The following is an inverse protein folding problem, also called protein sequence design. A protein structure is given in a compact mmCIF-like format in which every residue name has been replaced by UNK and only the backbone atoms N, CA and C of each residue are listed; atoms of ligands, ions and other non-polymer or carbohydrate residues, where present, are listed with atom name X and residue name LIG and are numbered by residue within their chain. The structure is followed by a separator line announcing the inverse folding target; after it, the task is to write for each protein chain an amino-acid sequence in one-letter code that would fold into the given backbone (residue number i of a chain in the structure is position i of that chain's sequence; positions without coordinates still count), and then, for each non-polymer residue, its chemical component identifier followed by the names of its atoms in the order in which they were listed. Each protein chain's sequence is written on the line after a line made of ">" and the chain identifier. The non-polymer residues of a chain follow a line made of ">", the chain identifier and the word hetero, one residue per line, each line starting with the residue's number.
data_IF_080079119428
#
_entry.id   IF_080079119428
#
_cell.length_a   1.000
_cell.length_b   1.000
_cell.length_c   1.000
_cell.angle_alpha   90.00
_cell.angle_beta   90.00
_cell.angle_gamma   90.00
#
_symmetry.space_group_name_H-M   'P 1'
#
loop_
_entity.id
_entity.type
_entity.pdbx_description
1 polymer ?
#
# COMPACT_ATOMS: atom_id res chain seq x y z
N UNK A 1 23.97 -15.28 24.25
CA UNK A 1 24.25 -14.40 22.61
C UNK A 1 22.87 -14.18 22.33
N UNK A 2 23.41 -12.99 21.53
CA UNK A 2 22.30 -12.25 20.66
C UNK A 2 22.74 -12.72 19.45
N UNK A 3 22.33 -13.58 19.05
CA UNK A 3 22.34 -14.08 17.38
C UNK A 3 22.14 -13.15 16.77
N UNK A 4 22.61 -11.93 16.20
CA UNK A 4 22.76 -10.54 14.80
C UNK A 4 22.08 -11.81 14.00
N UNK A 5 21.06 -11.95 13.09
CA UNK A 5 20.39 -12.40 12.00
C UNK A 5 20.85 -11.33 11.17
N UNK A 6 22.07 -11.27 10.42
CA UNK A 6 22.57 -10.84 9.51
C UNK A 6 21.50 -11.03 7.96
N UNK A 7 20.78 -10.72 7.86
CA UNK A 7 19.87 -10.89 6.61
C UNK A 7 21.00 -10.15 5.65
N UNK A 8 21.55 -11.31 4.95
CA UNK A 8 22.53 -11.13 3.25
C UNK A 8 21.09 -10.85 2.21
N UNK A 9 21.69 -9.33 1.93
CA UNK A 9 20.68 -9.13 0.48
C UNK A 9 21.45 -8.04 0.11
N UNK A 10 21.39 -8.29 -1.41
CA UNK A 10 22.21 -7.90 -2.79
C UNK A 10 21.79 -6.59 -2.85
N UNK A 11 20.82 -5.57 -1.85
CA UNK A 11 20.04 -4.38 -2.68
C UNK A 11 21.04 -3.38 -2.18
N UNK A 12 21.69 -2.71 -3.36
CA UNK A 12 22.35 -1.81 -3.63
C UNK A 12 22.21 -0.55 -2.54
N UNK A 13 21.10 -0.42 -2.21
CA UNK A 13 20.53 1.10 -0.52
C UNK A 13 20.86 0.51 0.40
N UNK A 14 21.44 -0.89 0.66
CA UNK A 14 21.60 -1.07 1.91
C UNK A 14 22.15 -0.21 2.99
N UNK A 15 23.09 0.32 2.83
CA UNK A 15 23.70 1.26 3.42
C UNK A 15 22.64 2.59 3.73
N UNK A 16 22.07 3.03 2.87
CA UNK A 16 21.10 3.98 3.22
C UNK A 16 19.70 3.55 4.18
N UNK A 17 19.27 2.42 3.56
CA UNK A 17 18.38 1.65 4.45
C UNK A 17 18.93 1.40 5.92
N UNK A 18 20.28 1.04 6.35
CA UNK A 18 20.84 1.20 7.71
C UNK A 18 21.24 2.78 8.32
N UNK A 19 21.43 3.56 7.91
CA UNK A 19 21.23 5.05 7.98
C UNK A 19 19.79 5.68 8.41
N UNK A 20 18.51 5.18 7.36
CA UNK A 20 17.52 5.49 7.85
C UNK A 20 16.89 4.94 8.80
N UNK A 21 17.27 3.62 9.31
CA UNK A 21 16.96 2.78 10.00
C UNK A 21 17.00 3.41 11.33
N UNK A 22 18.61 4.02 11.32
CA UNK A 22 19.51 4.45 12.68
C UNK A 22 18.90 5.65 12.91
N UNK A 23 18.92 6.24 12.37
CA UNK A 23 17.99 8.04 12.08
C UNK A 23 16.56 7.83 12.86
N UNK A 24 15.59 6.78 12.20
CA UNK A 24 14.43 6.04 12.87
C UNK A 24 14.57 5.95 14.18
N UNK A 25 15.39 4.89 14.74
CA UNK A 25 16.12 4.50 15.60
C UNK A 25 16.50 5.53 16.39
N UNK A 26 16.95 6.62 16.23
CA UNK A 26 17.67 7.62 17.20
C UNK A 26 16.15 8.35 17.52
N UNK A 27 15.21 8.71 16.93
CA UNK A 27 14.00 9.61 17.22
C UNK A 27 13.14 8.75 17.98
N UNK A 28 12.68 7.32 17.60
CA UNK A 28 11.60 6.29 18.18
C UNK A 28 12.51 5.47 18.80
N UNK A 29 12.20 5.17 20.24
CA UNK A 29 12.68 4.71 21.86
C UNK A 29 12.84 3.23 20.83
N UNK A 30 13.80 2.79 21.37
CA UNK A 30 13.92 1.15 21.21
C UNK A 30 12.34 0.29 21.49
N UNK A 31 11.77 0.71 22.56
CA UNK A 31 10.56 0.04 23.39
C UNK A 31 9.54 0.10 22.43
N UNK A 32 9.22 1.22 21.78
CA UNK A 32 8.52 1.61 20.94
C UNK A 32 8.31 1.09 19.59
N UNK A 33 9.86 0.92 19.23
CA UNK A 33 9.55 0.29 17.77
C UNK A 33 9.79 -1.50 18.28
N UNK A 34 9.87 -2.16 19.51
CA UNK A 34 9.36 -3.59 19.85
C UNK A 34 8.00 -3.64 19.55
N UNK A 35 7.61 -2.79 20.55
CA UNK A 35 5.92 -2.74 20.84
C UNK A 35 5.57 -2.82 19.20
N UNK A 36 5.75 -1.71 18.36
CA UNK A 36 5.19 -1.63 16.55
C UNK A 36 5.79 -3.21 16.62
N UNK A 37 6.78 -3.85 16.37
CA UNK A 37 7.21 -5.62 15.74
C UNK A 37 6.27 -6.30 16.35
N UNK A 38 5.78 -5.97 17.40
CA UNK A 38 4.96 -6.81 18.10
C UNK A 38 3.32 -6.52 17.89
N UNK A 39 2.74 -5.61 17.76
CA UNK A 39 1.81 -5.07 17.19
C UNK A 39 1.54 -5.81 16.10
N UNK A 40 2.50 -5.43 14.96
CA UNK A 40 2.76 -6.08 13.01
C UNK A 40 2.62 -7.39 13.53
N UNK A 41 3.31 -8.44 14.11
CA UNK A 41 3.12 -9.55 14.29
C UNK A 41 1.98 -10.27 15.16
N UNK A 42 1.30 -9.39 15.46
CA UNK A 42 0.24 -10.26 16.71
C UNK A 42 -1.15 -9.90 15.27
N UNK A 43 -0.97 -8.58 14.76
CA UNK A 43 -1.84 -8.77 13.41
C UNK A 43 -1.81 -9.40 12.51
N UNK A 44 -0.55 -9.53 12.09
CA UNK A 44 -0.32 -10.62 10.68
C UNK A 44 -0.99 -11.88 11.24
N UNK A 45 -0.68 -12.62 12.27
CA UNK A 45 -0.93 -13.54 13.12
C UNK A 45 -2.52 -13.86 12.99
N UNK A 46 -3.25 -12.86 12.81
CA UNK A 46 -4.88 -12.64 12.80
C UNK A 46 -5.25 -13.08 11.60
N UNK A 47 -4.49 -13.46 10.36
CA UNK A 47 -4.86 -13.62 9.22
C UNK A 47 -4.44 -15.03 8.72
N UNK A 48 -5.26 -15.55 8.32
CA UNK A 48 -5.28 -17.28 7.62
C UNK A 48 -5.96 -17.43 6.12
N UNK A 49 -5.99 -18.74 5.73
CA UNK A 49 -6.17 -18.83 4.07
C UNK A 49 -7.32 -18.64 4.26
N UNK A 50 -8.51 -18.40 5.25
CA UNK A 50 -10.00 -18.12 5.05
C UNK A 50 -10.51 -16.95 5.64
N UNK A 51 -9.58 -16.06 5.28
CA UNK A 51 -9.57 -14.17 5.54
C UNK A 51 -9.73 -13.70 4.87
N UNK A 52 -10.81 -13.32 3.98
CA UNK A 52 -11.16 -12.26 3.26
C UNK A 52 -10.06 -10.58 3.09
N UNK A 53 -10.91 -10.36 1.90
CA UNK A 53 -9.86 -8.78 1.10
C UNK A 53 -10.10 -7.57 2.56
N UNK A 54 -11.44 -7.87 2.85
CA UNK A 54 -11.83 -6.82 4.29
C UNK A 54 -10.83 -7.06 5.03
N UNK A 55 -10.60 -7.97 5.51
CA UNK A 55 -10.02 -8.14 6.72
C UNK A 55 -8.39 -7.95 6.62
N UNK A 56 -7.69 -8.38 5.05
CA UNK A 56 -6.20 -7.91 4.53
C UNK A 56 -6.40 -6.08 4.73
N UNK A 57 -7.40 -5.51 4.26
CA UNK A 57 -7.64 -3.99 4.13
C UNK A 57 -7.62 -3.90 5.51
N UNK A 58 -8.29 -4.00 6.48
CA UNK A 58 -8.41 -3.65 7.95
C UNK A 58 -6.83 -3.99 8.64
N UNK A 59 -6.18 -5.01 8.20
CA UNK A 59 -4.85 -5.11 8.80
C UNK A 59 -4.22 -4.47 8.10
N UNK A 60 -3.97 -3.43 6.77
CA UNK A 60 -3.06 -2.46 6.12
C UNK A 60 -3.46 -1.13 7.02
N UNK A 61 -4.74 -0.77 6.90
CA UNK A 61 -5.49 0.07 7.37
C UNK A 61 -4.39 0.20 8.97
N UNK A 62 -4.58 -0.91 9.54
CA UNK A 62 -4.28 -0.79 10.90
C UNK A 62 -2.93 -0.65 11.26
N UNK A 63 -2.52 -1.00 10.41
CA UNK A 63 -0.85 -0.78 10.21
C UNK A 63 -0.11 0.55 10.29
N UNK A 64 -0.90 1.32 8.63
CA UNK A 64 -0.86 2.79 8.10
C UNK A 64 -1.00 3.63 9.28
N UNK A 65 -1.95 3.16 10.49
CA UNK A 65 -2.21 4.20 11.22
C UNK A 65 -1.43 4.02 12.50
N UNK A 66 -1.20 3.13 13.01
CA UNK A 66 -0.12 3.08 13.75
C UNK A 66 1.77 3.55 13.20
N UNK A 67 1.36 3.74 11.95
CA UNK A 67 2.85 4.64 11.45
C UNK A 67 2.28 5.39 11.67
N UNK A 68 1.20 6.33 12.24
CA UNK A 68 0.35 7.95 11.85
C UNK A 68 0.41 8.35 10.37
N UNK A 69 -0.03 6.96 9.81
CA UNK A 69 -0.68 7.86 8.68
C UNK A 69 -1.99 7.93 8.69
N UNK A 70 -2.71 8.84 7.44
CA UNK A 70 -4.26 8.57 7.56
C UNK A 70 -4.99 7.80 6.48
N UNK A 71 -5.49 6.68 6.56
CA UNK A 71 -6.32 5.53 5.69
C UNK A 71 -7.61 6.08 4.94
N UNK A 72 -7.86 5.82 3.85
CA UNK A 72 -8.88 5.80 3.49
C UNK A 72 -9.42 4.77 2.93
N UNK A 73 -10.50 3.56 3.61
CA UNK A 73 -10.95 2.52 2.78
C UNK A 73 -11.88 2.83 1.86
N UNK A 74 -12.15 2.46 0.69
CA UNK A 74 -12.81 2.91 0.14
C UNK A 74 -13.97 1.74 -0.26
N UNK A 75 -14.94 1.67 0.59
CA UNK A 75 -16.11 1.08 0.59
C UNK A 75 -17.08 0.94 -0.79
N UNK A 76 -17.25 0.16 -1.36
CA UNK A 76 -18.06 0.18 -2.76
C UNK A 76 -18.55 1.18 -3.38
N UNK A 77 -18.53 1.91 -4.28
CA UNK A 77 -19.41 3.10 -5.08
C UNK A 77 -18.45 3.24 -6.60
N UNK A 78 -19.42 2.69 -7.41
CA UNK A 78 -19.15 3.62 -8.67
C UNK A 78 -18.38 5.01 -8.71
N UNK A 79 -17.46 5.00 -9.23
CA UNK A 79 -16.87 6.67 -9.38
C UNK A 79 -17.07 6.93 -10.69
N UNK A 80 -18.14 7.26 -11.89
CA UNK A 80 -17.92 7.64 -13.17
C UNK A 80 -17.30 6.80 -14.21
N UNK A 81 -17.78 5.38 -14.37
CA UNK A 81 -18.12 4.74 -15.87
C UNK A 81 -16.64 4.05 -16.16
N UNK A 82 -15.49 3.56 -14.97
CA UNK A 82 -14.08 3.28 -14.88
C UNK A 82 -14.64 1.99 -13.73
N UNK A 83 -14.75 0.69 -14.17
CA UNK A 83 -14.73 -0.43 -13.75
C UNK A 83 -13.41 -0.67 -12.16
N UNK A 84 -12.58 0.46 -11.84
CA UNK A 84 -11.51 0.49 -11.08
C UNK A 84 -11.20 1.29 -10.00
N UNK A 85 -12.00 0.85 -8.92
CA UNK A 85 -11.70 1.74 -7.61
C UNK A 85 -10.82 0.50 -7.06
N UNK A 86 -9.85 1.86 -6.23
CA UNK A 86 -8.73 0.91 -5.25
C UNK A 86 -9.20 0.69 -4.28
N UNK A 87 -8.70 -0.41 -3.07
CA UNK A 87 -9.39 -0.89 -2.17
C UNK A 87 -8.92 0.44 -1.24
N UNK A 88 -7.23 0.70 -0.97
CA UNK A 88 -7.30 1.49 0.33
C UNK A 88 -6.04 2.97 -0.45
N UNK A 89 -6.67 4.24 -0.26
CA UNK A 89 -5.95 5.31 -0.20
C UNK A 89 -5.12 5.62 1.22
N UNK A 90 -4.06 6.23 0.95
CA UNK A 90 -3.12 6.61 1.87
C UNK A 90 -2.88 7.62 2.06
N UNK A 91 -2.46 8.67 3.12
CA UNK A 91 -2.36 10.35 2.99
C UNK A 91 -1.08 10.41 4.09
N UNK A 92 -0.33 11.51 4.13
CA UNK A 92 0.49 11.73 4.31
C UNK A 92 -0.35 12.28 6.13
N UNK A 93 -1.27 12.25 6.10
CA UNK A 93 -2.12 13.06 7.73
C UNK A 93 -3.62 13.12 7.40
N UNK A 94 -4.53 13.36 8.40
CA UNK A 94 -5.98 13.74 8.53
C UNK A 94 -6.04 14.90 7.80
N UNK A 95 -5.43 15.87 7.52
CA UNK A 95 -5.65 17.16 6.72
C UNK A 95 -6.08 16.96 5.10
N UNK A 96 -4.27 16.38 4.72
CA UNK A 96 -4.76 15.69 3.24
C UNK A 96 -6.39 14.72 3.00
N UNK A 97 -6.19 14.06 3.75
CA UNK A 97 -7.10 13.21 3.40
C UNK A 97 -8.78 13.66 3.82
N UNK A 98 -9.11 14.49 4.53
CA UNK A 98 -9.81 15.30 4.76
C UNK A 98 -10.25 16.27 3.48
N UNK A 99 -9.09 17.07 3.11
CA UNK A 99 -9.22 17.90 1.74
C UNK A 99 -9.76 16.56 0.87
N UNK A 100 -9.25 15.87 0.63
CA UNK A 100 -9.53 14.97 -0.42
C UNK A 100 -10.65 14.63 -0.44
N UNK A 101 -11.18 13.75 0.52
CA UNK A 101 -12.88 13.78 0.68
C UNK A 101 -13.59 14.84 0.39
N UNK A 102 -13.17 16.17 0.60
CA UNK A 102 -14.29 16.86 0.42
C UNK A 102 -14.45 17.59 -1.18
N UNK A 103 -13.05 18.08 -1.37
CA UNK A 103 -13.02 18.11 -2.51
C UNK A 103 -13.43 16.66 -3.57
N UNK A 104 -13.54 15.34 -2.85
CA UNK A 104 -14.55 14.32 -3.96
C UNK A 104 -15.86 14.83 -3.90
N UNK A 105 -16.79 14.98 -2.87
CA UNK A 105 -18.29 15.58 -2.61
C UNK A 105 -18.31 16.51 -3.39
N UNK A 106 -17.19 17.27 -3.46
CA UNK A 106 -17.52 18.61 -4.26
C UNK A 106 -17.68 18.16 -6.18
N UNK A 107 -16.54 17.53 -6.83
CA UNK A 107 -16.18 16.84 -8.00
C UNK A 107 -17.88 16.19 -8.45
N UNK A 108 -18.68 15.36 -7.50
CA UNK A 108 -19.36 14.54 -7.58
C UNK A 108 -20.52 15.27 -8.63
N UNK A 109 -20.72 16.46 -8.26
CA UNK A 109 -21.56 17.73 -8.86
C UNK A 109 -21.09 18.32 -10.21
N UNK A 110 -20.07 18.12 -10.35
CA UNK A 110 -19.05 19.05 -11.70
C UNK A 110 -18.10 17.86 -12.41
N UNK A 111 -18.54 17.58 -13.74
CA UNK A 111 -17.15 17.09 -14.24
C UNK A 111 -16.21 17.66 -15.10
N UNK A 112 -15.31 17.41 -15.55
CA UNK A 112 -13.80 16.76 -13.86
C UNK A 112 -12.41 17.42 -14.33
N UNK A 113 -12.24 17.57 -12.99
CA UNK A 113 -10.31 17.49 -13.51
C UNK A 113 -10.56 16.84 -11.25
N UNK A 114 -10.10 16.31 -10.80
CA UNK A 114 -10.43 16.56 -9.10
C UNK A 114 -8.56 15.96 -8.88
N UNK A 115 -8.24 17.06 -8.31
CA UNK A 115 -6.81 17.33 -7.65
C UNK A 115 -6.46 15.97 -6.94
N UNK A 116 -5.28 14.82 -6.95
CA UNK A 116 -4.94 13.80 -6.52
C UNK A 116 -4.04 14.27 -5.84
N UNK A 117 -3.54 15.20 -5.20
CA UNK A 117 -1.74 15.71 -4.75
C UNK A 117 -1.80 15.21 -3.14
N UNK A 118 -2.73 14.95 -2.45
CA UNK A 118 -2.96 14.67 -1.16
C UNK A 118 -2.87 12.99 -0.75
N UNK A 119 -2.95 12.34 -2.08
CA UNK A 119 -3.10 10.81 -1.82
C UNK A 119 -1.59 10.63 -1.83
N UNK A 120 -0.60 10.44 -1.02
CA UNK A 120 0.70 9.27 -0.56
C UNK A 120 1.17 8.48 -1.58
N UNK A 121 0.26 7.42 -1.52
CA UNK A 121 0.12 5.67 -1.51
C UNK A 121 -0.76 4.87 -2.16
N UNK A 122 -1.24 4.23 -3.04
CA UNK A 122 -2.20 3.31 -3.61
C UNK A 122 -2.52 2.03 -2.95
N UNK A 123 -2.82 1.35 -2.49
CA UNK A 123 -2.78 -0.10 -2.23
C UNK A 123 -3.98 -0.65 -2.88
N UNK A 124 -3.63 -1.83 -3.77
CA UNK A 124 -4.73 -2.63 -4.18
C UNK A 124 -4.52 -4.15 -3.49
N UNK A 125 -5.13 -4.73 -2.81
CA UNK A 125 -5.42 -5.93 -2.25
C UNK A 125 -6.09 -7.43 -2.97
N UNK A 126 -5.66 -8.61 -2.32
CA UNK A 126 -6.28 -9.88 -2.72
C UNK A 126 -6.07 -10.68 -1.64
N UNK A 127 -7.14 -11.54 -1.98
CA UNK A 127 -7.11 -12.57 -0.84
C UNK A 127 -5.90 -13.35 -0.34
N UNK A 128 -6.00 -13.35 0.83
CA UNK A 128 -4.44 -14.18 0.93
C UNK A 128 -4.05 -15.27 0.66
N UNK A 129 -5.04 -16.25 -0.11
CA UNK A 129 -4.69 -17.04 -1.03
C UNK A 129 -3.80 -17.04 -2.10
N UNK A 130 -4.31 -15.41 -2.97
CA UNK A 130 -3.60 -15.57 -3.71
C UNK A 130 -1.88 -15.74 -4.01
N UNK A 131 -2.10 -15.79 -4.96
CA UNK A 131 -0.33 -16.36 -5.38
C UNK A 131 0.27 -15.43 -5.76
N UNK A 132 1.27 -15.30 -5.75
CA UNK A 132 2.12 -14.43 -6.32
C UNK A 132 3.13 -14.72 -7.35
N UNK A 133 3.38 -15.84 -7.34
CA UNK A 133 4.16 -16.86 -8.52
C UNK A 133 3.48 -17.07 -9.86
N UNK A 134 1.65 -17.49 -10.01
CA UNK A 134 0.80 -17.88 -10.39
C UNK A 134 0.82 -16.52 -11.68
N UNK A 135 1.89 -16.19 -12.92
CA UNK A 135 1.74 -15.33 -13.41
C UNK A 135 0.69 -14.43 -14.48
N UNK A 136 -0.52 -15.53 -14.34
CA UNK A 136 -1.45 -14.63 -14.96
C UNK A 136 -2.44 -13.62 -14.44
N UNK A 137 -2.54 -14.73 -12.84
CA UNK A 137 -3.59 -13.78 -11.96
C UNK A 137 -2.08 -12.44 -11.61
N UNK A 138 -1.56 -12.66 -11.27
CA UNK A 138 -0.09 -11.41 -11.19
C UNK A 138 -0.67 -10.36 -11.69
N UNK A 139 -0.07 -10.71 -13.57
CA UNK A 139 -0.49 -9.93 -14.44
C UNK A 139 -1.86 -8.56 -13.94
N UNK A 140 -2.94 -9.55 -14.07
CA UNK A 140 -4.46 -8.99 -13.82
C UNK A 140 -4.46 -8.29 -12.93
N UNK A 141 -3.91 -8.40 -11.48
CA UNK A 141 -4.01 -7.81 -10.52
C UNK A 141 -2.96 -6.28 -10.69
N UNK A 142 -1.61 -6.18 -11.31
CA UNK A 142 -0.73 -5.81 -11.63
C UNK A 142 -1.98 -4.56 -12.57
N UNK A 143 -2.44 -5.05 -13.55
CA UNK A 143 -3.31 -4.26 -14.08
C UNK A 143 -4.50 -3.28 -14.02
N UNK A 144 -4.95 -4.62 -13.03
CA UNK A 144 -5.54 -3.13 -11.60
C UNK A 144 -5.32 -1.93 -10.74
N UNK A 145 -4.22 -2.62 -10.80
CA UNK A 145 -3.25 -1.46 -9.30
C UNK A 145 -2.69 -0.97 -11.05
N UNK A 146 -2.28 -0.94 -11.74
CA UNK A 146 -2.05 -0.18 -13.09
C UNK A 146 -3.13 1.02 -13.29
N UNK A 147 -4.26 0.71 -13.88
CA UNK A 147 -5.39 1.66 -14.03
C UNK A 147 -5.85 2.27 -13.23
N UNK A 148 -5.99 2.05 -11.67
CA UNK A 148 -6.15 2.85 -10.42
C UNK A 148 -4.47 4.01 -10.50
N UNK A 149 -3.26 3.65 -10.65
CA UNK A 149 -2.40 4.48 -10.43
C UNK A 149 -2.45 5.73 -11.55
N UNK A 150 -3.02 4.87 -12.65
CA UNK A 150 -3.14 6.07 -13.92
C UNK A 150 -4.74 6.86 -13.44
N UNK A 151 -5.45 6.57 -13.14
CA UNK A 151 -7.03 7.17 -12.33
C UNK A 151 -6.60 8.20 -11.41
N UNK A 152 -5.98 8.14 -10.19
CA UNK A 152 -5.43 8.69 -9.52
C UNK A 152 -3.81 9.40 -9.86
N UNK A 153 -3.21 9.28 -10.77
CA UNK A 153 -1.99 10.16 -11.55
C UNK A 153 -0.96 9.91 -10.47
N UNK A 154 -0.97 8.89 -9.98
CA UNK A 154 0.24 8.16 -9.19
C UNK A 154 1.27 7.62 -10.44
N UNK A 155 2.79 7.33 -9.48
CA UNK A 155 3.37 6.53 -9.85
C UNK A 155 4.21 5.54 -8.67
N UNK A 156 3.63 5.30 -7.97
CA UNK A 156 3.37 4.26 -6.67
C UNK A 156 2.75 3.80 -6.03
N UNK A 157 2.85 2.19 -5.73
CA UNK A 157 0.89 1.68 -5.50
C UNK A 157 2.13 0.26 -4.84
N UNK A 158 0.87 0.11 -4.03
CA UNK A 158 1.27 -1.54 -3.55
C UNK A 158 0.49 -2.55 -3.77
N UNK A 159 0.82 -3.83 -4.21
CA UNK A 159 0.22 -4.99 -3.90
C UNK A 159 -0.26 -5.73 -3.41
N UNK A 160 -0.94 -6.22 -2.01
CA UNK A 160 -0.48 -7.00 -0.83
C UNK A 160 -1.88 -8.17 -1.03
N UNK A 161 -1.47 -9.67 -0.18
CA UNK A 161 -2.30 -10.63 0.21
C UNK A 161 -2.58 -10.38 1.77
N UNK A 162 -1.76 -9.08 2.09
CA UNK A 162 -1.37 -9.51 3.62
C UNK A 162 -0.63 -10.02 4.00
N UNK A 163 -0.40 -10.89 3.68
CA UNK A 163 1.07 -12.02 3.62
C UNK A 163 2.64 -11.64 2.96
N UNK A 164 2.58 -11.01 1.81
CA UNK A 164 3.18 -10.34 0.84
C UNK A 164 2.90 -8.61 0.27
N UNK A 165 3.94 -7.80 0.47
CA UNK A 165 3.86 -6.76 0.31
C UNK A 165 5.17 -6.22 -1.13
N UNK A 166 4.08 -5.96 -2.16
CA UNK A 166 4.89 -5.67 -3.24
C UNK A 166 4.91 -4.24 -3.67
N UNK A 167 5.84 -3.69 -3.59
CA UNK A 167 6.00 -2.45 -3.88
C UNK A 167 5.67 -2.05 -5.57
N UNK A 168 5.22 -1.62 -6.48
CA UNK A 168 5.04 -1.35 -7.77
C UNK A 168 5.48 0.30 -8.40
N UNK A 169 6.13 0.67 -9.33
CA UNK A 169 6.74 1.24 -9.80
C UNK A 169 6.26 1.54 -11.51
N UNK A 170 5.61 2.35 -11.21
CA UNK A 170 4.92 2.66 -12.99
C UNK A 170 5.68 3.02 -13.55
N UNK A 171 6.94 3.25 -13.50
CA UNK A 171 8.08 3.95 -14.23
C UNK A 171 9.03 2.38 -14.83
N UNK A 172 8.78 1.47 -14.03
CA UNK A 172 9.58 0.20 -14.44
C UNK A 172 8.43 -0.83 -14.85
N UNK A 173 7.03 -0.64 -15.38
CA UNK A 173 6.38 -1.37 -15.74
C UNK A 173 6.51 -0.85 -17.13
N UNK A 174 6.90 -0.23 -17.51
CA UNK A 174 7.76 0.28 -18.86
C UNK A 174 8.93 -0.95 -19.12
N UNK A 175 8.33 -1.83 -20.31
CA UNK A 175 9.45 -2.76 -20.99
C UNK A 175 9.35 -4.33 -19.97
N UNK A 176 8.11 -4.76 -20.03
CA UNK A 176 8.36 -6.44 -19.74
C UNK A 176 8.21 -6.27 -21.65
N UNK A 177 9.28 -6.24 -22.81
CA UNK A 177 9.01 -6.88 -24.28
C UNK A 177 7.54 -7.02 -24.75
N UNK A 178 7.07 -6.31 -25.43
CA UNK A 178 5.93 -6.50 -26.41
C UNK A 178 6.83 -7.64 -27.28
N UNK A 179 6.75 -8.78 -27.41
CA UNK A 179 7.03 -9.65 -28.42
C UNK A 179 5.45 -9.43 -29.29
N UNK A 180 5.73 -9.04 -30.68
CA UNK A 180 4.88 -9.10 -31.48
C UNK A 180 5.16 -10.55 -32.11
#
# INVERSE_FOLDING_TARGET
>A
MKADYIIKTNDPNLSFYKELSRDFIRKESINSLKDFFIFIKNKLSSIDDNSTEANIESLLKSIFEELSYSVEQQKGGQIEGVKSKVDILLFENDIDKVDFNKKLEEAKKIIPIFSTEGILLIAEVKHPVFSFDAKDKVKEAEDQLYRCLNQYQKHYGILSNGKVWSLYDKSKTLWRKKIY
#
